data_IF_968277563166
#
_entry.id   IF_968277563166
#
_cell.length_a   1.000
_cell.length_b   1.000
_cell.length_c   1.000
_cell.angle_alpha   90.00
_cell.angle_beta   90.00
_cell.angle_gamma   90.00
#
_symmetry.space_group_name_H-M   'P 1'
#
loop_
_entity.id
_entity.type
_entity.pdbx_description
1 polymer ?
#
# COMPACT_ATOMS: atom_id res chain seq x y z
N UNK A 1 -17.66 1.21 -1.75
CA UNK A 1 -17.09 1.41 -0.35
C UNK A 1 -16.64 3.38 -0.43
N UNK A 2 -17.33 4.10 0.05
CA UNK A 2 -16.73 5.32 -0.51
C UNK A 2 -15.55 6.10 0.45
N UNK A 3 -14.97 6.92 -0.17
CA UNK A 3 -13.86 7.42 0.61
C UNK A 3 -14.12 7.54 2.50
N UNK A 4 -15.13 7.96 3.07
CA UNK A 4 -15.51 8.92 3.93
C UNK A 4 -15.25 6.90 4.98
N UNK A 5 -16.25 6.13 3.94
CA UNK A 5 -16.42 4.49 4.97
C UNK A 5 -15.15 3.98 4.85
N UNK A 6 -13.75 4.06 4.16
CA UNK A 6 -12.70 3.51 3.97
C UNK A 6 -11.88 3.90 5.28
N UNK A 7 -12.06 5.83 5.10
CA UNK A 7 -11.27 6.29 6.01
C UNK A 7 -12.02 5.56 7.66
N UNK A 8 -12.79 5.41 7.74
CA UNK A 8 -13.61 5.40 9.43
C UNK A 8 -13.37 4.00 9.54
N UNK A 9 -13.34 3.03 8.37
CA UNK A 9 -13.03 1.24 8.81
C UNK A 9 -11.42 1.72 9.33
N UNK A 10 -10.86 2.36 8.52
CA UNK A 10 -9.40 2.97 9.04
C UNK A 10 -8.79 3.09 10.27
N UNK A 11 -9.80 3.73 10.91
CA UNK A 11 -9.71 4.72 11.93
C UNK A 11 -10.36 3.69 12.71
N UNK A 12 -10.65 2.67 12.41
CA UNK A 12 -11.45 2.23 13.47
C UNK A 12 -10.05 0.91 14.14
N UNK A 13 -9.49 0.32 13.31
CA UNK A 13 -8.62 -0.70 13.23
C UNK A 13 -6.86 -0.43 13.62
N UNK A 14 -6.49 1.05 12.82
CA UNK A 14 -5.32 2.00 13.30
C UNK A 14 -5.21 2.58 14.25
N UNK A 15 -4.10 2.13 15.04
CA UNK A 15 -3.44 3.35 15.50
C UNK A 15 -2.85 5.21 15.36
N UNK A 16 -2.77 5.69 16.01
CA UNK A 16 -2.76 7.09 15.64
C UNK A 16 -1.77 7.59 14.35
N UNK A 17 -0.26 6.61 14.80
CA UNK A 17 0.56 6.90 13.57
C UNK A 17 0.15 6.15 12.34
N UNK A 18 -0.21 4.92 13.01
CA UNK A 18 -0.46 3.81 10.98
C UNK A 18 -1.13 5.07 10.60
N UNK A 19 -2.13 5.32 11.06
CA UNK A 19 -3.26 6.18 10.53
C UNK A 19 -2.88 7.41 9.93
N UNK A 20 -2.15 8.51 10.27
CA UNK A 20 -1.49 9.45 9.67
C UNK A 20 -0.41 8.73 8.60
N UNK A 21 0.28 7.85 8.62
CA UNK A 21 1.14 7.03 7.70
C UNK A 21 0.30 6.84 6.37
N UNK A 22 -0.83 6.41 6.71
CA UNK A 22 -2.15 5.37 5.89
C UNK A 22 -2.37 6.75 5.29
N UNK A 23 -2.62 7.58 5.72
CA UNK A 23 -3.46 9.26 5.10
C UNK A 23 -2.42 9.94 4.23
N UNK A 24 -0.97 10.27 4.38
CA UNK A 24 0.20 10.06 3.93
C UNK A 24 -0.11 9.52 1.94
N UNK A 25 0.05 7.67 2.66
CA UNK A 25 0.48 7.39 1.44
C UNK A 25 -0.60 7.42 0.28
N UNK A 26 -2.37 7.28 1.11
CA UNK A 26 -3.34 7.49 0.10
C UNK A 26 -3.08 9.08 -0.67
N UNK A 27 -2.40 9.89 0.20
CA UNK A 27 -2.80 11.11 -0.96
C UNK A 27 -1.39 11.14 -2.15
N UNK A 28 -0.93 10.70 -1.46
CA UNK A 28 0.49 10.51 -2.20
C UNK A 28 0.27 9.62 -3.59
N UNK A 29 -0.23 8.36 -3.29
CA UNK A 29 -1.09 6.63 -4.32
C UNK A 29 -1.60 7.93 -5.41
N UNK A 30 -2.69 8.57 -4.76
CA UNK A 30 -3.80 9.36 -5.42
C UNK A 30 -2.85 10.23 -6.59
N UNK A 31 -2.12 11.20 -5.51
CA UNK A 31 -1.10 11.57 -7.07
C UNK A 31 -0.39 11.49 -7.85
N UNK A 32 0.24 10.17 -7.73
CA UNK A 32 1.25 9.78 -8.64
C UNK A 32 0.14 8.69 -9.55
N UNK A 33 -1.41 8.04 -9.29
CA UNK A 33 -2.13 7.44 -10.20
C UNK A 33 -2.31 8.63 -11.34
N UNK A 34 -2.68 9.88 -11.25
CA UNK A 34 -2.60 10.85 -11.96
C UNK A 34 -1.70 10.88 -13.32
N UNK A 35 -0.51 10.40 -13.20
CA UNK A 35 0.68 10.12 -13.82
C UNK A 35 0.37 9.05 -15.30
N UNK A 36 -0.85 7.79 -15.06
CA UNK A 36 -1.17 6.96 -15.62
C UNK A 36 -2.34 7.54 -15.86
N UNK A 37 -2.37 7.85 -17.57
CA UNK A 37 -3.85 8.21 -18.38
C UNK A 37 -5.14 7.20 -18.64
N UNK A 38 -3.98 5.96 -18.51
CA UNK A 38 -4.75 5.08 -19.28
C UNK A 38 -5.55 3.45 -18.27
N UNK A 39 -5.01 3.81 -16.80
CA UNK A 39 -5.35 3.06 -16.09
C UNK A 39 -7.20 2.74 -16.44
N UNK A 40 -7.67 1.85 -15.84
CA UNK A 40 -9.07 1.42 -15.66
C UNK A 40 -9.24 1.61 -14.46
N UNK A 41 -8.87 2.31 -13.19
CA UNK A 41 -9.03 2.63 -11.96
C UNK A 41 -9.33 3.79 -11.69
N UNK A 42 -9.86 4.35 -10.48
CA UNK A 42 -10.46 5.71 -10.54
C UNK A 42 -9.40 5.86 -9.42
N UNK A 43 -9.08 7.42 -9.26
CA UNK A 43 -8.22 8.01 -8.27
C UNK A 43 -8.52 7.63 -6.58
N UNK A 44 -10.08 7.26 -6.62
CA UNK A 44 -10.71 6.97 -5.69
C UNK A 44 -10.29 5.44 -5.37
N UNK A 45 -10.04 4.39 -6.27
CA UNK A 45 -9.75 3.06 -6.03
C UNK A 45 -8.28 3.07 -5.10
N UNK A 46 -7.35 4.00 -5.84
CA UNK A 46 -6.02 3.82 -5.48
C UNK A 46 -5.44 4.58 -3.67
N UNK A 47 -6.32 5.55 -4.12
CA UNK A 47 -6.67 6.61 -2.40
C UNK A 47 -6.88 5.67 -1.31
N UNK A 48 -8.13 4.58 -1.58
CA UNK A 48 -8.91 3.76 -1.03
C UNK A 48 -7.85 2.63 -0.41
N UNK A 49 -6.89 1.96 -1.32
CA UNK A 49 -6.03 1.06 -1.29
C UNK A 49 -4.90 1.69 -0.52
N UNK A 50 -4.40 3.00 -0.83
CA UNK A 50 -3.15 3.15 0.21
C UNK A 50 -3.90 3.24 1.65
N UNK A 51 -5.20 3.78 2.05
CA UNK A 51 -5.70 3.90 3.03
C UNK A 51 -5.48 2.20 3.78
N UNK A 52 -6.14 1.85 3.24
CA UNK A 52 -6.28 0.60 3.66
C UNK A 52 -4.39 -0.06 3.50
N UNK A 53 -3.54 -0.32 3.16
CA UNK A 53 -2.29 -1.03 2.74
C UNK A 53 -2.23 -1.61 3.89
N UNK A 54 -1.46 -1.03 5.14
CA UNK A 54 -1.23 -2.10 6.25
C UNK A 54 -2.34 -2.79 7.05
N UNK A 55 -3.90 -2.73 6.68
CA UNK A 55 -5.06 -3.13 7.60
C UNK A 55 -4.77 -4.83 7.89
N UNK A 56 -4.48 -5.95 7.05
CA UNK A 56 -4.06 -7.21 7.01
C UNK A 56 -2.66 -7.57 7.76
N UNK A 57 -1.92 -6.19 7.62
CA UNK A 57 0.03 -6.95 8.56
C UNK A 57 -0.33 -6.35 9.67
N UNK A 58 -1.06 -5.00 10.45
CA UNK A 58 -1.01 -4.14 11.57
C UNK A 58 -1.94 -4.26 12.47
N UNK A 59 -3.25 -4.99 11.87
CA UNK A 59 -4.72 -4.83 12.53
C UNK A 59 -5.00 -6.17 12.71
N UNK A 60 -6.14 -6.24 13.54
CA UNK A 60 -6.96 -7.73 13.69
C UNK A 60 -7.87 -7.95 12.93
N UNK A 61 -7.94 -6.89 11.97
CA UNK A 61 -9.40 -7.07 10.87
C UNK A 61 -9.14 -8.86 9.76
N UNK A 62 -10.72 -8.44 10.02
CA UNK A 62 -10.64 -10.35 9.53
C UNK A 62 -10.58 -10.14 8.11
N UNK A 63 -9.64 -10.62 7.37
CA UNK A 63 -9.57 -10.59 5.86
C UNK A 63 -10.95 -11.62 4.82
N UNK A 64 -10.59 -10.68 3.79
CA UNK A 64 -11.70 -11.82 2.93
C UNK A 64 -12.99 -11.28 2.59
N UNK A 65 -13.60 -10.37 3.97
CA UNK A 65 -15.14 -9.75 4.02
C UNK A 65 -15.36 -8.89 3.22
N UNK A 66 -14.80 -7.78 3.75
CA UNK A 66 -14.79 -6.17 3.78
C UNK A 66 -14.84 -5.71 2.24
N UNK A 67 -14.28 -6.24 1.75
CA UNK A 67 -13.65 -5.93 0.02
C UNK A 67 -13.84 -6.58 -1.28
N UNK A 68 -14.58 -5.99 -2.73
CA UNK A 68 -14.71 -6.71 -3.43
C UNK A 68 -13.51 -7.06 -3.97
N UNK A 69 -13.72 -8.06 -5.16
CA UNK A 69 -12.10 -9.29 -5.56
C UNK A 69 -10.64 -7.97 -5.95
N UNK A 70 -10.77 -7.17 -7.08
CA UNK A 70 -9.93 -6.51 -7.40
C UNK A 70 -9.68 -6.16 -6.24
N UNK A 71 -9.85 -5.40 -5.29
CA UNK A 71 -9.77 -4.33 -4.41
C UNK A 71 -8.74 -5.56 -3.07
N UNK A 72 -9.67 -6.53 -2.90
CA UNK A 72 -8.58 -7.30 -1.88
C UNK A 72 -7.86 -8.19 -2.81
N UNK A 73 -7.66 -8.33 -3.50
CA UNK A 73 -6.45 -8.97 -4.52
C UNK A 73 -5.48 -7.81 -4.29
N UNK A 74 -5.32 -6.97 -4.81
CA UNK A 74 -4.39 -5.87 -4.54
C UNK A 74 -4.07 -5.51 -3.00
N UNK A 75 -4.83 -5.79 -2.41
CA UNK A 75 -5.09 -5.60 -0.51
C UNK A 75 -3.67 -6.88 -0.50
N UNK A 76 -4.01 -7.69 -0.65
CA UNK A 76 -3.53 -9.25 -0.79
C UNK A 76 -2.25 -8.80 -1.11
N UNK A 77 -1.58 -8.57 -2.14
CA UNK A 77 -0.40 -8.35 -3.01
C UNK A 77 0.78 -7.13 -2.05
N UNK A 78 -0.19 -5.88 -0.74
CA UNK A 78 0.43 -5.57 -0.34
C UNK A 78 0.74 -5.70 1.18
N UNK A 79 0.30 -7.26 1.48
CA UNK A 79 -0.11 -8.30 2.91
C UNK A 79 1.21 -8.77 2.36
N UNK A 80 2.51 -8.96 3.27
CA UNK A 80 3.36 -9.73 3.11
C UNK A 80 3.35 -10.42 4.74
N UNK A 81 3.47 -11.85 4.08
CA UNK A 81 3.18 -13.04 4.80
C UNK A 81 4.58 -12.83 5.48
N UNK A 82 4.21 -13.78 6.93
CA UNK A 82 5.58 -13.31 8.00
C UNK A 82 6.32 -14.70 7.20
N UNK A 83 6.85 -15.58 6.52
CA UNK A 83 7.37 -16.66 5.91
C UNK A 83 7.90 -15.88 4.19
N UNK A 84 7.54 -15.04 4.07
CA UNK A 84 8.23 -14.32 2.99
C UNK A 84 9.06 -13.45 3.05
N UNK A 85 10.07 -13.39 2.42
CA UNK A 85 11.45 -12.73 1.63
C UNK A 85 10.73 -11.58 1.55
N UNK A 86 11.44 -10.53 2.51
CA UNK A 86 11.37 -8.53 1.92
C UNK A 86 11.26 -8.65 0.00
N UNK A 87 12.19 -8.98 -0.12
CA UNK A 87 12.90 -8.64 -1.58
C UNK A 87 12.03 -9.35 -2.43
N UNK A 88 11.64 -10.49 -2.09
CA UNK A 88 10.64 -11.60 -3.17
C UNK A 88 9.16 -10.73 -2.64
N UNK A 89 8.72 -10.34 -1.96
CA UNK A 89 7.97 -9.90 -1.49
C UNK A 89 7.51 -8.40 -2.69
N UNK A 90 8.43 -7.58 -2.76
CA UNK A 90 8.54 -6.21 -3.58
C UNK A 90 8.39 -6.93 -4.98
N UNK A 91 9.44 -7.89 -5.27
CA UNK A 91 9.56 -8.08 -6.73
C UNK A 91 8.67 -8.57 -7.17
N UNK A 92 7.49 -9.45 -6.66
CA UNK A 92 5.91 -10.07 -6.50
C UNK A 92 4.97 -9.17 -7.26
N UNK A 93 4.79 -7.29 -5.90
CA UNK A 93 4.45 -6.72 -6.48
C UNK A 93 4.95 -6.16 -7.78
N UNK A 94 6.31 -5.97 -8.42
CA UNK A 94 6.28 -5.15 -9.54
C UNK A 94 6.06 -6.26 -10.69
N UNK A 95 6.47 -7.80 -10.53
CA UNK A 95 5.64 -8.47 -11.43
C UNK A 95 4.34 -8.35 -11.88
N UNK A 96 3.58 -8.79 -11.04
CA UNK A 96 2.37 -8.40 -10.74
C UNK A 96 1.94 -7.23 -11.52
N UNK A 97 2.28 -6.24 -11.46
CA UNK A 97 2.20 -5.03 -11.90
C UNK A 97 1.90 -4.92 -13.63
N UNK A 98 2.85 -5.66 -14.41
CA UNK A 98 2.70 -6.14 -15.68
C UNK A 98 1.17 -6.15 -16.04
N UNK A 99 -0.22 -7.11 -15.29
CA UNK A 99 -1.22 -7.00 -15.58
C UNK A 99 -2.12 -5.46 -14.87
N UNK A 100 -2.66 -4.57 -15.51
CA UNK A 100 -3.21 -3.37 -15.06
C UNK A 100 -3.83 -3.55 -13.83
N UNK A 101 -5.11 -4.86 -14.07
CA UNK A 101 -5.50 -4.53 -12.46
C UNK A 101 -4.71 -4.77 -11.22
N UNK A 102 -3.61 -5.37 -11.40
CA UNK A 102 -2.41 -4.98 -9.87
C UNK A 102 -1.65 -3.46 -9.90
N UNK A 103 -1.92 -2.91 -11.12
CA UNK A 103 -1.21 -2.13 -10.96
C UNK A 103 -1.43 -0.97 -9.95
N UNK A 104 -2.29 -0.82 -9.15
CA UNK A 104 -2.83 0.15 -8.15
C UNK A 104 -1.87 -0.38 -7.09
N UNK A 105 -1.71 -1.98 -6.23
CA UNK A 105 -0.48 -2.29 -5.47
C UNK A 105 0.70 -1.90 -5.91
N UNK A 106 0.97 -1.47 -6.78
CA UNK A 106 2.10 -1.09 -7.31
C UNK A 106 2.50 0.24 -6.67
N UNK A 107 1.41 1.22 -7.67
CA UNK A 107 1.56 2.28 -7.21
C UNK A 107 1.53 2.98 -5.70
N UNK A 108 0.63 2.26 -4.80
CA UNK A 108 0.60 2.20 -3.49
C UNK A 108 2.10 1.97 -2.47
N UNK A 109 2.90 0.98 -3.09
CA UNK A 109 3.74 0.40 -2.60
C UNK A 109 5.22 1.51 -2.79
N UNK A 110 4.68 2.45 -4.21
CA UNK A 110 5.57 3.29 -4.25
C UNK A 110 5.68 4.46 -3.14
N UNK A 111 4.29 4.84 -3.05
CA UNK A 111 4.16 5.94 -2.55
C UNK A 111 4.42 5.52 -0.55
N UNK A 112 4.28 4.22 -0.27
CA UNK A 112 4.75 3.53 1.24
C UNK A 112 6.47 3.52 1.02
N UNK A 113 6.75 3.38 0.07
CA UNK A 113 8.25 3.56 0.11
C UNK A 113 9.12 4.87 0.03
N UNK A 114 8.14 5.56 -0.47
CA UNK A 114 8.87 7.17 -0.90
C UNK A 114 8.38 7.72 0.82
N UNK A 115 6.83 7.40 1.47
CA UNK A 115 6.70 7.88 3.10
C UNK A 115 7.66 7.50 3.92
N UNK A 116 8.25 6.12 4.14
CA UNK A 116 9.30 6.08 4.92
C UNK A 116 10.31 6.49 4.85
N UNK A 117 11.22 6.56 3.38
CA UNK A 117 12.09 7.99 3.21
C UNK A 117 12.24 9.05 3.77
N UNK A 118 10.82 9.69 3.25
CA UNK A 118 10.32 10.76 4.00
C UNK A 118 10.92 11.07 5.20
N UNK A 119 9.93 9.78 5.98
CA UNK A 119 9.97 10.22 7.53
C UNK A 119 11.41 10.34 8.16
N UNK A 120 12.03 11.00 7.95
CA UNK A 120 13.58 10.83 8.65
C UNK A 120 13.88 10.59 10.85
N UNK A 121 12.63 11.17 11.08
CA UNK A 121 12.82 11.38 12.31
C UNK A 121 12.43 9.61 12.95
N UNK A 122 11.64 8.75 12.19
CA UNK A 122 10.98 7.59 12.25
C UNK A 122 11.46 6.16 11.66
N UNK A 123 13.08 6.71 11.22
CA UNK A 123 13.20 5.85 10.12
C UNK A 123 14.55 5.48 10.55
N UNK A 124 14.86 4.19 11.26
CA UNK A 124 16.29 3.91 12.32
C UNK A 124 17.15 3.40 10.35
N UNK A 125 18.55 2.89 10.64
CA UNK A 125 19.24 2.88 10.02
C UNK A 125 19.23 1.19 9.18
N UNK A 126 18.86 0.30 10.34
CA UNK A 126 18.24 -1.04 9.94
C UNK A 126 17.07 -0.86 9.12
N UNK A 127 16.26 -0.31 9.34
CA UNK A 127 14.95 0.19 7.99
C UNK A 127 15.31 0.58 6.69
N UNK A 128 16.08 1.93 7.02
CA UNK A 128 16.74 1.99 5.79
C UNK A 128 17.31 1.26 5.41
N UNK A 129 18.25 0.72 5.58
CA UNK A 129 18.75 -0.16 4.97
C UNK A 129 18.00 -1.79 4.35
N UNK A 130 17.22 -1.78 5.01
CA UNK A 130 15.83 -2.87 4.22
C UNK A 130 15.44 -2.12 2.80
N UNK A 131 15.03 -1.12 3.36
CA UNK A 131 14.48 -0.35 2.17
C UNK A 131 14.99 -0.40 0.75
N UNK A 132 15.99 0.35 1.00
CA UNK A 132 16.86 0.42 0.04
C UNK A 132 17.31 -0.63 -0.63
N UNK A 133 17.92 -1.98 0.16
CA UNK A 133 17.89 -3.29 -0.46
C UNK A 133 17.08 -3.54 -1.11
N UNK A 134 15.55 -3.12 -1.40
CA UNK A 134 14.54 -4.00 -2.25
C UNK A 134 14.45 -3.15 -2.52
N UNK A 135 14.82 -1.66 -2.88
CA UNK A 135 14.68 -0.56 -4.03
C UNK A 135 14.61 -1.07 -5.41
N UNK A 136 15.91 -2.12 -5.77
CA UNK A 136 15.97 -2.28 -7.11
C UNK A 136 15.10 -3.59 -7.74
N UNK A 137 14.20 -4.44 -6.49
CA UNK A 137 13.29 -5.48 -7.25
C UNK A 137 12.17 -4.77 -7.24
N UNK A 138 12.04 -3.13 -7.29
CA UNK A 138 10.85 -2.53 -7.08
C UNK A 138 10.55 -1.63 -8.24
N UNK A 139 12.10 -0.87 -8.68
CA UNK A 139 12.42 -0.40 -9.87
C UNK A 139 12.19 -1.31 -11.32
#
# INVERSE_FOLDING_TARGET
MTNTGMFELCYLYYDEKTMEHAKRVANEAKSLCNLFTSLPYTNNFVYQLGLAHDLYEDTTIKRGVWFDRDFEENLQLLTKEKDVNYNDYIAKIRKMAINPTYMPAYIVKLADMHDHFAQVNTLTDKLKNKYMAAMPYLI
#
